data_IF_129808646776
#
_entry.id   IF_129808646776
#
_cell.length_a   1.000
_cell.length_b   1.000
_cell.length_c   1.000
_cell.angle_alpha   90.00
_cell.angle_beta   90.00
_cell.angle_gamma   90.00
#
_symmetry.space_group_name_H-M   'P 1'
#
loop_
_entity.id
_entity.type
_entity.pdbx_description
1 polymer ?
#
# COMPACT_ATOMS: atom_id res chain seq x y z
N UNK A 1 18.24 -1.35 23.23
CA UNK A 1 18.66 -1.37 21.40
C UNK A 1 17.27 -0.35 20.99
N UNK A 2 17.58 0.42 20.47
CA UNK A 2 16.64 1.40 19.11
C UNK A 2 15.81 0.33 18.69
N UNK A 3 14.40 0.62 18.57
CA UNK A 3 13.98 0.02 17.47
C UNK A 3 14.47 0.44 15.98
N UNK A 4 14.70 -0.31 15.78
CA UNK A 4 15.79 0.43 14.15
C UNK A 4 14.84 0.58 12.80
N UNK A 5 15.29 2.01 12.64
CA UNK A 5 15.08 2.42 11.06
C UNK A 5 15.26 1.42 10.18
N UNK A 6 13.97 1.13 9.30
CA UNK A 6 13.71 -0.12 8.62
C UNK A 6 14.54 0.58 7.15
N UNK A 7 15.93 0.23 7.23
CA UNK A 7 16.97 0.19 6.09
C UNK A 7 16.66 -0.73 4.97
N UNK A 8 16.93 0.35 4.28
CA UNK A 8 16.57 -0.29 2.93
C UNK A 8 15.52 -0.91 2.17
N UNK A 9 14.35 -0.87 2.46
CA UNK A 9 12.94 -1.51 1.98
C UNK A 9 13.34 -1.60 -0.08
N UNK A 10 14.06 -2.51 -0.36
CA UNK A 10 14.61 -2.74 -1.89
C UNK A 10 13.22 -3.17 -2.73
N UNK A 11 11.94 -3.54 -1.68
CA UNK A 11 10.95 -4.50 -2.13
C UNK A 11 9.54 -4.15 -1.82
N UNK A 12 8.86 -3.11 -2.68
CA UNK A 12 8.10 -2.67 -2.67
C UNK A 12 6.57 -3.28 -1.99
N UNK A 13 6.83 -4.38 -2.37
CA UNK A 13 5.88 -5.99 -1.89
C UNK A 13 6.01 -5.78 -0.05
N UNK A 14 6.89 -5.73 0.22
CA UNK A 14 7.30 -5.86 1.77
C UNK A 14 6.58 -4.36 2.47
N UNK A 15 6.63 -3.36 1.82
CA UNK A 15 6.21 -2.48 2.33
C UNK A 15 5.12 -2.21 2.28
N UNK A 16 3.93 -3.01 0.95
CA UNK A 16 2.52 -3.15 0.99
C UNK A 16 1.89 -3.78 1.84
N UNK A 17 2.89 -5.61 2.30
CA UNK A 17 2.42 -5.97 3.74
C UNK A 17 2.60 -5.21 5.08
N UNK A 18 3.50 -4.39 5.06
CA UNK A 18 3.80 -3.44 6.12
C UNK A 18 2.85 -2.90 6.69
N UNK A 19 2.80 -2.42 5.83
CA UNK A 19 1.35 -1.34 5.95
C UNK A 19 -0.17 -1.99 5.65
N UNK A 20 -0.59 -3.12 5.38
CA UNK A 20 -1.16 -4.14 5.89
C UNK A 20 -1.18 -4.39 7.10
N UNK A 21 -0.19 -5.10 7.20
CA UNK A 21 0.35 -5.60 8.54
C UNK A 21 -0.10 -4.62 9.86
N UNK A 22 0.34 -3.78 9.80
CA UNK A 22 0.65 -2.58 10.80
C UNK A 22 -1.09 -2.33 11.07
N UNK A 23 -2.01 -1.70 10.05
CA UNK A 23 -3.26 -1.75 10.57
C UNK A 23 -4.53 -2.97 10.85
N UNK A 24 -4.20 -4.19 10.02
CA UNK A 24 -4.90 -5.56 10.60
C UNK A 24 -4.70 -5.77 11.74
N UNK A 25 -4.49 -4.84 12.60
CA UNK A 25 -4.48 -5.18 14.25
C UNK A 25 -5.94 -5.09 14.48
N UNK A 26 -6.73 -4.39 13.52
CA UNK A 26 -8.36 -4.17 13.64
C UNK A 26 -8.84 -5.82 13.48
N UNK A 27 -9.59 -6.10 14.68
CA UNK A 27 -9.06 -7.23 14.37
C UNK A 27 -10.53 -8.12 13.22
N UNK A 28 -11.26 -7.25 12.54
CA UNK A 28 -12.08 -7.82 11.37
C UNK A 28 -11.12 -8.26 10.03
N UNK A 29 -9.79 -7.53 10.37
CA UNK A 29 -8.99 -7.75 8.85
C UNK A 29 -7.58 -8.98 9.09
N UNK A 30 -7.53 -9.45 10.32
CA UNK A 30 -6.89 -10.31 10.43
C UNK A 30 -7.07 -11.50 9.69
N UNK A 31 -8.44 -12.03 10.13
CA UNK A 31 -9.20 -13.25 9.19
C UNK A 31 -9.24 -13.37 7.91
N UNK A 32 -9.09 -12.00 7.16
CA UNK A 32 -8.88 -11.95 5.67
C UNK A 32 -7.32 -12.07 5.23
N UNK A 33 -6.92 -11.36 5.89
CA UNK A 33 -5.23 -11.43 5.69
C UNK A 33 -4.75 -13.40 5.60
N UNK A 34 -5.49 -14.04 7.18
CA UNK A 34 -4.90 -15.59 7.78
C UNK A 34 -5.09 -15.94 6.57
N UNK A 35 -6.26 -15.81 6.13
CA UNK A 35 -6.92 -16.38 4.56
C UNK A 35 -6.06 -16.06 3.91
N UNK A 36 -5.50 -14.73 3.26
CA UNK A 36 -4.96 -14.42 2.15
C UNK A 36 -3.28 -15.10 1.69
N UNK A 37 -2.81 -14.99 3.25
CA UNK A 37 -1.51 -15.43 3.56
C UNK A 37 -1.43 -16.71 3.76
N UNK A 38 -2.32 -17.41 4.99
CA UNK A 38 -2.50 -18.70 5.06
C UNK A 38 -2.68 -19.44 3.55
N UNK A 39 -3.04 -19.22 2.44
CA UNK A 39 -3.10 -19.48 1.24
C UNK A 39 -1.78 -19.39 0.59
N UNK A 40 -1.42 -18.40 0.83
CA UNK A 40 0.04 -18.25 -0.02
C UNK A 40 0.94 -18.43 0.85
N UNK A 41 1.51 -18.73 1.61
CA UNK A 41 2.76 -19.18 2.59
C UNK A 41 3.51 -20.04 2.08
N UNK A 42 2.89 -20.92 0.99
CA UNK A 42 4.00 -21.60 0.23
C UNK A 42 3.58 -21.39 -1.57
N UNK A 43 3.40 -20.18 -2.35
CA UNK A 43 2.98 -20.17 -3.64
C UNK A 43 2.77 -18.14 -3.24
N UNK A 44 3.63 -17.55 -2.86
CA UNK A 44 4.36 -16.60 -3.65
C UNK A 44 4.40 -17.02 -5.39
N UNK A 45 3.60 -16.90 -5.89
CA UNK A 45 3.49 -16.59 -7.46
C UNK A 45 4.94 -15.40 -7.97
N UNK A 46 5.18 -15.41 -9.07
CA UNK A 46 6.67 -14.83 -9.59
C UNK A 46 5.31 -13.53 -9.93
N UNK A 47 5.81 -12.27 -9.33
CA UNK A 47 5.09 -11.69 -9.77
C UNK A 47 4.67 -11.07 -11.14
N UNK A 48 3.40 -11.06 -12.12
CA UNK A 48 3.88 -10.84 -13.18
C UNK A 48 4.40 -8.80 -13.64
N UNK A 49 4.67 -8.93 -14.94
CA UNK A 49 4.95 -7.63 -15.75
C UNK A 49 4.23 -6.64 -14.83
N UNK A 50 2.75 -6.68 -15.12
CA UNK A 50 1.87 -5.62 -14.43
C UNK A 50 2.53 -5.02 -12.74
N UNK A 51 2.26 -6.48 -12.27
CA UNK A 51 2.96 -5.95 -10.63
C UNK A 51 4.26 -5.60 -10.44
N UNK A 52 5.39 -5.76 -11.21
CA UNK A 52 6.71 -5.00 -11.24
C UNK A 52 6.43 -3.68 -11.58
N UNK A 53 5.68 -3.27 -12.96
CA UNK A 53 5.12 -2.59 -12.75
C UNK A 53 4.91 -1.08 -12.27
N UNK A 54 3.35 -1.48 -11.46
CA UNK A 54 2.56 -1.12 -10.83
C UNK A 54 3.71 -0.61 -9.40
N UNK A 55 4.42 -1.60 -8.87
CA UNK A 55 5.57 -1.86 -7.51
C UNK A 55 6.84 -0.67 -7.87
N UNK A 56 6.72 -0.62 -9.28
CA UNK A 56 7.83 0.55 -9.51
C UNK A 56 6.65 1.60 -9.72
N UNK A 57 5.96 2.08 -10.16
CA UNK A 57 5.38 3.53 -10.15
C UNK A 57 5.21 3.94 -8.91
N UNK A 58 4.24 2.66 -7.74
CA UNK A 58 3.80 3.31 -6.67
C UNK A 58 5.20 3.56 -5.53
N UNK A 59 6.41 3.24 -6.03
CA UNK A 59 7.68 3.55 -5.19
C UNK A 59 7.97 4.82 -5.47
N UNK A 60 7.60 5.59 -6.51
CA UNK A 60 8.28 7.03 -6.84
C UNK A 60 6.80 8.21 -6.36
N UNK A 61 5.44 7.64 -5.72
CA UNK A 61 5.02 8.27 -4.73
C UNK A 61 5.97 8.63 -3.49
N UNK A 62 5.01 9.95 -2.76
CA UNK A 62 5.92 10.09 -1.33
C UNK A 62 5.34 9.06 -0.44
N UNK A 63 5.75 8.60 0.89
CA UNK A 63 5.24 7.61 1.16
C UNK A 63 4.33 7.60 2.02
N UNK A 64 3.37 9.17 2.09
CA UNK A 64 2.71 9.19 2.55
C UNK A 64 0.80 8.72 1.49
N UNK A 65 1.55 9.26 0.55
CA UNK A 65 0.65 9.28 -0.92
C UNK A 65 0.18 7.37 -1.38
N UNK A 66 1.41 7.14 -1.16
CA UNK A 66 1.37 5.50 -1.35
C UNK A 66 0.61 4.88 -0.52
N UNK A 67 0.87 4.92 1.15
CA UNK A 67 -0.05 4.52 2.12
C UNK A 67 -1.53 4.43 1.82
N UNK A 68 -2.02 5.94 1.46
CA UNK A 68 -3.30 5.29 1.25
C UNK A 68 -3.94 5.59 -0.10
N UNK A 69 -2.98 5.52 -1.33
CA UNK A 69 -2.93 4.89 -2.71
C UNK A 69 -3.03 3.14 -2.16
N UNK A 70 -2.48 2.43 -1.71
CA UNK A 70 -2.00 1.33 -1.33
C UNK A 70 -3.47 0.62 -0.67
N UNK A 71 -3.95 1.77 0.78
CA UNK A 71 -5.31 1.62 1.27
C UNK A 71 -6.26 1.41 0.78
N UNK A 72 -6.38 2.15 -0.44
CA UNK A 72 -7.45 2.27 -1.22
C UNK A 72 -7.74 1.41 -2.45
N UNK A 73 -6.77 0.56 -2.62
CA UNK A 73 -6.82 -0.12 -3.99
C UNK A 73 -6.04 -1.34 -4.06
N UNK A 74 -5.44 -2.03 -3.04
CA UNK A 74 -4.71 -3.03 -2.50
C UNK A 74 -5.73 -3.61 -1.81
N UNK A 75 -6.00 -2.98 -0.80
CA UNK A 75 -6.76 -3.30 0.85
C UNK A 75 -8.09 -3.09 0.87
N UNK A 76 -8.93 -2.62 -0.43
CA UNK A 76 -10.25 -2.23 -0.37
C UNK A 76 -10.73 -1.45 0.50
N UNK A 77 -10.00 -0.46 1.17
CA UNK A 77 -10.64 0.50 2.65
C UNK A 77 -11.11 1.75 1.74
N UNK A 78 -12.16 1.40 2.06
CA UNK A 78 -12.94 3.01 2.12
C UNK A 78 -12.45 4.37 2.48
N UNK A 79 -12.79 5.33 2.13
CA UNK A 79 -12.17 6.57 2.68
C UNK A 79 -12.27 6.79 3.81
N UNK A 80 -13.10 7.05 4.42
CA UNK A 80 -13.38 6.33 5.83
C UNK A 80 -13.01 5.97 6.85
N UNK A 81 -12.75 4.60 6.35
CA UNK A 81 -11.92 3.74 7.26
C UNK A 81 -10.27 3.98 6.91
N UNK A 82 -9.76 4.79 5.83
CA UNK A 82 -8.52 5.10 5.65
C UNK A 82 -8.35 6.36 6.70
N UNK A 83 -9.33 7.76 6.64
CA UNK A 83 -9.39 8.29 7.36
C UNK A 83 -9.48 7.98 9.42
N UNK A 84 -10.28 6.75 9.08
CA UNK A 84 -9.78 6.41 10.77
C UNK A 84 -8.57 6.06 10.96
N UNK A 85 -7.94 4.63 10.32
CA UNK A 85 -7.14 4.20 10.57
C UNK A 85 -5.49 4.94 10.62
N UNK A 86 -5.85 6.53 9.43
CA UNK A 86 -5.03 7.46 9.75
C UNK A 86 -5.03 8.14 10.20
N UNK A 87 -6.41 8.58 11.05
CA UNK A 87 -5.72 9.52 11.61
C UNK A 87 -5.78 11.40 11.30
N UNK A 88 -6.81 11.29 10.00
CA UNK A 88 -6.93 12.14 9.32
C UNK A 88 -8.85 12.33 8.74
N UNK A 89 -8.98 13.55 8.49
CA UNK A 89 -10.36 13.31 7.51
C UNK A 89 -10.38 12.98 6.22
N UNK A 90 -11.70 12.26 6.08
CA UNK A 90 -12.27 12.02 4.73
C UNK A 90 -11.47 12.73 3.00
N UNK A 91 -11.66 13.90 3.60
CA UNK A 91 -11.17 14.61 2.29
C UNK A 91 -9.99 14.62 2.38
N UNK A 92 -9.37 14.89 2.91
CA UNK A 92 -7.44 14.77 3.64
C UNK A 92 -7.07 13.29 2.87
N UNK A 93 -7.91 12.42 2.88
CA UNK A 93 -7.85 10.72 2.24
C UNK A 93 -7.83 10.83 1.09
N UNK A 94 -9.07 11.30 0.23
CA UNK A 94 -9.63 11.65 -0.88
C UNK A 94 -8.47 12.31 -1.82
N UNK A 95 -7.98 13.71 -1.10
CA UNK A 95 -7.17 14.37 -1.88
C UNK A 95 -6.03 13.91 -1.94
N UNK A 96 -5.59 13.27 -1.08
CA UNK A 96 -4.00 12.43 -0.95
C UNK A 96 -4.41 10.98 -2.19
N UNK A 97 -5.48 10.32 -2.57
CA UNK A 97 -5.39 9.68 -3.18
C UNK A 97 -5.25 10.22 -4.52
N UNK A 98 -5.99 11.49 -4.87
CA UNK A 98 -6.38 12.45 -6.04
C UNK A 98 -4.58 12.64 -6.44
N UNK A 99 -4.16 13.29 -5.63
CA UNK A 99 -2.68 13.31 -5.68
C UNK A 99 -1.54 12.56 -6.15
N UNK A 100 -1.78 11.46 -5.59
CA UNK A 100 -1.05 10.05 -5.60
C UNK A 100 -1.21 9.64 -7.01
N UNK A 101 -2.74 9.60 -6.95
CA UNK A 101 -2.58 9.12 -8.86
C UNK A 101 -2.29 9.93 -9.75
N UNK A 102 -2.36 11.42 -10.01
CA UNK A 102 -1.93 12.39 -10.55
C UNK A 102 -0.68 12.13 -10.95
N UNK A 103 0.19 11.87 -9.46
CA UNK A 103 1.73 11.40 -10.02
C UNK A 103 1.83 10.51 -10.72
N UNK A 104 1.22 9.32 -10.55
CA UNK A 104 1.13 8.02 -11.51
C UNK A 104 1.70 8.26 -12.81
N UNK A 105 0.30 8.84 -13.13
CA UNK A 105 0.33 9.72 -14.34
C UNK A 105 0.65 10.52 -15.47
N UNK A 106 1.56 11.35 -14.49
CA UNK A 106 2.27 11.93 -14.56
C UNK A 106 3.93 10.99 -14.87
N UNK A 107 4.13 10.45 -14.21
CA UNK A 107 5.40 9.55 -13.91
C UNK A 107 5.34 8.21 -15.15
N UNK A 108 4.00 7.86 -15.72
CA UNK A 108 3.58 6.92 -16.61
C UNK A 108 3.81 7.62 -17.57
N UNK A 109 3.50 8.90 -18.22
CA UNK A 109 3.72 9.32 -19.48
C UNK A 109 4.94 10.23 -19.67
N UNK A 110 6.15 10.51 -18.78
CA UNK A 110 7.36 10.30 -18.83
C UNK A 110 8.38 9.13 -19.08
N UNK A 111 7.78 7.99 -18.65
CA UNK A 111 8.22 6.80 -19.34
C UNK A 111 8.18 6.35 -20.26
N UNK A 112 7.36 6.62 -22.01
CA UNK A 112 6.85 6.72 -22.65
C UNK A 112 7.72 7.03 -23.72
#
# INVERSE_FOLDING_TARGET
MKPGVIETIERPDAWLYAVGVRKLRRAAWRRRLDVLLGANAGSYAEPDLAAIEASELLSKLTPRQREIVVARYYLDLTFKQIAESFGITVSSATSTVSQGLERIRRIARDSE
#
